data_IF_136945154069
#
_entry.id   IF_136945154069
#
_cell.length_a   1.000
_cell.length_b   1.000
_cell.length_c   1.000
_cell.angle_alpha   90.00
_cell.angle_beta   90.00
_cell.angle_gamma   90.00
#
_symmetry.space_group_name_H-M   'P 1'
#
loop_
_entity.id
_entity.type
_entity.pdbx_description
1 polymer ?
#
# COMPACT_ATOMS: atom_id res chain seq x y z
N UNK A 1 -25.18 38.00 42.03
CA UNK A 1 -24.19 37.06 41.42
C UNK A 1 -23.08 38.00 40.21
N UNK A 2 -21.68 38.24 41.07
CA UNK A 2 -20.91 38.98 40.23
C UNK A 2 -20.55 38.00 39.40
N UNK A 3 -20.90 38.22 37.53
CA UNK A 3 -20.23 37.83 36.83
C UNK A 3 -18.84 38.20 36.57
N UNK A 4 -17.79 37.42 36.90
CA UNK A 4 -16.08 37.69 36.90
C UNK A 4 -15.74 37.34 35.56
N UNK A 5 -16.02 38.50 34.28
CA UNK A 5 -15.39 38.34 33.09
C UNK A 5 -13.72 38.27 33.16
N UNK A 6 -13.37 37.28 31.86
CA UNK A 6 -11.94 37.00 31.65
C UNK A 6 -11.60 37.82 31.47
N UNK A 7 -9.84 38.58 31.99
CA UNK A 7 -9.30 39.43 31.16
C UNK A 7 -8.30 39.31 29.81
N UNK A 8 -7.59 39.85 29.64
CA UNK A 8 -7.02 39.57 27.83
C UNK A 8 -6.25 38.84 28.34
N UNK A 9 -5.22 39.58 29.28
CA UNK A 9 -3.68 38.99 29.59
C UNK A 9 -3.94 37.12 29.99
N UNK A 10 -5.24 37.00 30.80
CA UNK A 10 -5.73 35.20 30.76
C UNK A 10 -5.70 34.45 29.42
N UNK A 11 -6.46 35.06 28.94
CA UNK A 11 -6.10 34.30 27.25
C UNK A 11 -5.17 34.47 26.49
N UNK A 12 -4.68 35.96 26.22
CA UNK A 12 -3.38 35.36 26.07
C UNK A 12 -1.85 34.23 26.75
N UNK A 13 -2.01 33.94 27.62
CA UNK A 13 -1.48 33.09 28.27
C UNK A 13 -1.70 32.01 27.89
N UNK A 14 -3.04 31.59 27.94
CA UNK A 14 -3.29 29.99 28.00
C UNK A 14 -3.16 29.83 26.13
N UNK A 15 -3.13 30.76 25.07
CA UNK A 15 -2.96 30.93 23.88
C UNK A 15 -1.59 30.41 23.84
N UNK A 16 -0.35 31.33 24.34
CA UNK A 16 1.15 30.90 24.29
C UNK A 16 1.14 29.82 24.91
N UNK A 17 0.83 29.27 25.78
CA UNK A 17 1.01 27.72 26.47
C UNK A 17 0.56 26.61 25.10
N UNK A 18 -0.65 26.84 25.16
CA UNK A 18 -1.12 25.87 23.72
C UNK A 18 -0.34 25.74 22.71
N UNK A 19 -0.16 27.18 22.00
CA UNK A 19 1.00 27.19 20.95
C UNK A 19 2.28 26.55 21.21
N UNK A 20 3.25 26.88 22.06
CA UNK A 20 4.34 26.18 22.25
C UNK A 20 3.93 24.65 22.54
N UNK A 21 3.06 23.62 23.20
CA UNK A 21 2.82 22.65 23.30
C UNK A 21 2.23 21.91 22.13
N UNK A 22 1.33 22.76 21.22
CA UNK A 22 1.40 22.23 19.66
C UNK A 22 2.70 22.55 18.99
N UNK A 23 3.05 23.36 18.91
CA UNK A 23 4.68 23.42 18.16
C UNK A 23 5.41 22.18 17.72
N UNK A 24 5.71 21.04 19.50
CA UNK A 24 5.99 20.01 19.55
C UNK A 24 4.91 18.85 19.65
N UNK A 25 4.26 18.83 19.77
CA UNK A 25 3.40 17.56 19.56
C UNK A 25 2.84 17.30 18.18
N UNK A 26 2.84 18.46 17.04
CA UNK A 26 2.26 18.52 15.52
C UNK A 26 3.40 17.48 15.05
N UNK A 27 4.47 18.09 14.99
CA UNK A 27 5.26 17.05 14.26
C UNK A 27 5.64 15.67 14.82
N UNK A 28 5.61 15.52 16.04
CA UNK A 28 5.70 14.20 16.14
C UNK A 28 4.49 13.36 15.95
N UNK A 29 3.49 13.88 16.17
CA UNK A 29 1.73 12.98 15.58
C UNK A 29 2.07 12.55 14.64
N UNK A 30 2.86 13.74 13.22
CA UNK A 30 2.79 13.47 11.90
C UNK A 30 3.39 12.51 11.69
N UNK A 31 4.75 12.00 12.30
CA UNK A 31 5.50 11.25 12.67
C UNK A 31 5.25 9.88 12.77
N UNK A 32 4.50 9.77 14.06
CA UNK A 32 3.76 8.67 14.43
C UNK A 32 3.07 7.98 13.92
N UNK A 33 1.96 8.87 12.91
CA UNK A 33 0.97 8.36 12.09
C UNK A 33 1.43 7.79 10.69
N UNK A 34 2.70 8.65 10.22
CA UNK A 34 3.59 7.69 9.30
C UNK A 34 3.83 6.24 9.10
N UNK A 35 4.76 6.31 10.91
CA UNK A 35 5.22 4.76 10.52
C UNK A 35 4.19 3.90 11.09
N UNK A 36 2.97 4.61 11.99
CA UNK A 36 1.74 3.52 11.37
C UNK A 36 1.06 3.23 10.06
N UNK A 37 1.14 3.70 9.21
CA UNK A 37 0.51 3.60 7.96
C UNK A 37 1.77 2.65 6.99
N UNK A 38 3.19 3.36 7.52
CA UNK A 38 4.32 1.83 6.92
C UNK A 38 3.82 0.59 7.20
N UNK A 39 3.69 0.92 8.87
CA UNK A 39 3.47 -0.69 9.21
C UNK A 39 1.74 -1.44 8.69
N UNK A 40 0.95 -0.58 8.62
CA UNK A 40 -0.44 -0.95 7.42
C UNK A 40 0.31 -1.44 6.62
N UNK A 41 1.19 -0.70 5.30
CA UNK A 41 1.15 -0.89 4.24
C UNK A 41 2.02 -2.38 3.80
N UNK A 42 2.69 -2.61 5.21
CA UNK A 42 3.52 -4.15 5.30
C UNK A 42 2.89 -5.11 5.38
N UNK A 43 1.60 -4.87 6.22
CA UNK A 43 0.93 -5.77 6.54
C UNK A 43 -0.35 -6.30 5.16
N UNK A 44 -0.75 -5.02 4.65
CA UNK A 44 -1.36 -5.22 3.27
C UNK A 44 -0.78 -5.69 2.34
N UNK A 45 0.88 -5.44 1.97
CA UNK A 45 1.43 -6.68 1.07
C UNK A 45 1.51 -7.84 1.54
N UNK A 46 1.99 -8.41 2.77
CA UNK A 46 1.54 -9.98 3.61
C UNK A 46 0.24 -10.06 2.88
N UNK A 47 -0.58 -9.45 3.56
CA UNK A 47 -2.42 -9.83 3.06
C UNK A 47 -2.99 -10.13 1.92
N UNK A 48 -1.84 -9.27 0.86
CA UNK A 48 -1.73 -9.43 -0.53
C UNK A 48 -1.28 -11.72 -1.18
N UNK A 49 -0.14 -11.39 -0.80
CA UNK A 49 0.51 -12.32 -1.06
C UNK A 49 -0.34 -13.99 -0.48
N UNK A 50 -1.00 -13.87 0.55
CA UNK A 50 -1.49 -14.94 1.15
C UNK A 50 -2.96 -14.86 0.33
N UNK A 51 -3.30 -14.08 -0.32
CA UNK A 51 -4.69 -14.13 -0.97
C UNK A 51 -3.99 -14.69 -2.68
N UNK A 52 -3.23 -13.78 -2.94
CA UNK A 52 -2.72 -14.56 -4.31
C UNK A 52 -2.52 -16.37 -4.40
N UNK A 53 -1.84 -16.88 -3.06
CA UNK A 53 -1.48 -18.30 -2.54
C UNK A 53 -3.04 -19.04 -2.61
N UNK A 54 -4.14 -18.03 -2.32
CA UNK A 54 -5.20 -18.75 -2.02
C UNK A 54 -6.59 -19.00 -3.25
N UNK A 55 -6.02 -17.86 -3.95
CA UNK A 55 -6.70 -17.34 -5.26
C UNK A 55 -6.02 -18.40 -6.21
N UNK A 56 -4.89 -18.89 -6.52
CA UNK A 56 -4.31 -19.83 -7.01
C UNK A 56 -4.58 -21.23 -6.87
N UNK A 57 -5.69 -21.61 -5.97
CA UNK A 57 -5.95 -23.23 -5.35
C UNK A 57 -7.43 -23.25 -6.43
N UNK A 58 -7.83 -22.69 -7.03
CA UNK A 58 -9.30 -22.29 -7.97
C UNK A 58 -9.14 -21.64 -9.10
N UNK A 59 -9.52 -22.58 -10.43
CA UNK A 59 -9.82 -21.92 -11.50
C UNK A 59 -11.01 -20.95 -11.39
N UNK A 60 -10.76 -19.63 -11.32
CA UNK A 60 -11.81 -19.02 -11.40
C UNK A 60 -12.21 -18.36 -12.41
N UNK A 61 -12.10 -18.11 -13.29
CA UNK A 61 -12.33 -18.06 -15.13
C UNK A 61 -12.50 -19.15 -15.84
N UNK A 62 -12.49 -20.56 -15.14
CA UNK A 62 -12.89 -21.49 -15.96
C UNK A 62 -11.88 -21.98 -17.18
N UNK A 63 -11.22 -21.24 -17.28
CA UNK A 63 -10.08 -21.86 -18.53
C UNK A 63 -9.38 -22.93 -19.01
N UNK A 64 -9.07 -23.76 -17.46
CA UNK A 64 -8.31 -24.96 -17.18
C UNK A 64 -7.29 -24.44 -16.45
N UNK A 65 -6.45 -23.10 -16.06
CA UNK A 65 -5.52 -23.05 -15.79
C UNK A 65 -5.47 -22.88 -13.80
N UNK A 66 -4.22 -22.63 -13.48
CA UNK A 66 -4.80 -22.44 -11.95
C UNK A 66 -3.31 -20.97 -12.51
N UNK A 67 -3.91 -20.17 -12.06
CA UNK A 67 -3.24 -18.73 -12.05
C UNK A 67 -3.89 -17.98 -10.93
N UNK A 68 -2.32 -16.59 -10.46
CA UNK A 68 -2.55 -15.74 -9.57
C UNK A 68 -3.56 -14.62 -10.20
N UNK A 69 -4.21 -13.99 -9.14
CA UNK A 69 -5.29 -12.35 -9.79
C UNK A 69 -4.23 -11.70 -10.34
N UNK A 70 -4.76 -10.86 -11.32
CA UNK A 70 -3.94 -9.90 -12.32
C UNK A 70 -3.81 -8.73 -12.11
N UNK A 71 -4.89 -8.43 -11.17
CA UNK A 71 -5.17 -7.34 -10.06
C UNK A 71 -5.80 -7.52 -8.95
N UNK A 72 -6.01 -6.29 -7.72
CA UNK A 72 -6.30 -6.48 -6.91
C UNK A 72 -8.20 -6.60 -6.93
N UNK A 73 -8.77 -4.99 -7.75
CA UNK A 73 -9.70 -5.01 -7.58
C UNK A 73 -10.53 -5.71 -9.63
N UNK A 74 -11.54 -5.47 -9.84
CA UNK A 74 -12.37 -6.30 -11.05
C UNK A 74 -12.73 -7.08 -11.55
N UNK A 75 -12.36 -7.68 -12.70
CA UNK A 75 -12.83 -8.93 -13.37
C UNK A 75 -11.71 -10.10 -13.16
N UNK A 76 -11.17 -11.14 -12.52
CA UNK A 76 -10.59 -12.34 -12.50
C UNK A 76 -9.27 -11.53 -11.01
N UNK A 77 -9.56 -10.93 -10.21
CA UNK A 77 -8.84 -10.43 -9.25
C UNK A 77 -9.12 -10.78 -7.97
N UNK A 78 -8.89 -10.24 -6.84
CA UNK A 78 -8.73 -10.70 -5.63
C UNK A 78 -9.94 -10.39 -4.98
N UNK A 79 -10.47 -9.30 -5.11
CA UNK A 79 -11.57 -8.68 -4.61
C UNK A 79 -12.74 -8.25 -6.29
N UNK A 80 -13.37 -8.96 -6.42
CA UNK A 80 -14.68 -9.48 -7.55
C UNK A 80 -16.13 -9.25 -6.60
N UNK A 81 -17.13 -8.12 -7.08
CA UNK A 81 -18.19 -7.83 -6.47
C UNK A 81 -18.82 -7.71 -8.13
N UNK A 82 -19.97 -8.41 -8.20
CA UNK A 82 -20.70 -8.05 -8.82
C UNK A 82 -20.61 -8.85 -10.44
N UNK A 83 -19.58 -9.43 -10.40
CA UNK A 83 -19.34 -10.16 -11.75
C UNK A 83 -19.79 -11.47 -12.26
N UNK A 84 -19.75 -11.82 -13.33
CA UNK A 84 -20.53 -13.05 -13.91
C UNK A 84 -19.66 -14.39 -13.45
N UNK A 85 -18.27 -14.33 -12.50
CA UNK A 85 -17.86 -15.45 -12.19
C UNK A 85 -18.13 -15.57 -10.45
N UNK A 86 -18.53 -14.70 -9.88
CA UNK A 86 -19.18 -14.97 -8.42
C UNK A 86 -18.49 -13.89 -7.97
N UNK A 87 -18.68 -13.29 -6.41
CA UNK A 87 -18.54 -12.64 -5.02
C UNK A 87 -17.06 -12.87 -4.42
N UNK A 88 -16.32 -13.38 -5.17
CA UNK A 88 -14.93 -13.38 -5.16
C UNK A 88 -14.40 -11.91 -3.66
N UNK A 89 -14.15 -12.22 -2.50
CA UNK A 89 -13.16 -11.28 -1.72
C UNK A 89 -12.52 -12.01 -0.49
N UNK A 90 -11.08 -11.92 -1.33
CA UNK A 90 -9.93 -12.45 -0.44
C UNK A 90 -9.15 -11.44 -0.21
N UNK A 91 -9.70 -10.28 -0.23
CA UNK A 91 -9.12 -8.74 0.59
C UNK A 91 -10.16 -7.93 0.94
N UNK A 92 -9.73 -6.80 1.36
CA UNK A 92 -11.58 -5.76 2.10
C UNK A 92 -11.04 -5.27 0.90
N UNK A 93 -12.66 -4.38 0.91
CA UNK A 93 -12.56 -3.45 -0.19
C UNK A 93 -11.68 -1.74 0.01
N UNK A 94 -11.53 -1.55 1.18
CA UNK A 94 -10.59 -0.87 0.91
C UNK A 94 -8.94 -0.72 0.46
N UNK A 95 -8.98 -2.15 0.38
CA UNK A 95 -7.73 -2.44 -0.37
C UNK A 95 -7.95 -2.29 -1.80
N UNK A 96 -9.31 -2.88 -2.46
CA UNK A 96 -9.64 -3.16 -3.59
C UNK A 96 -9.68 -1.40 -4.01
N UNK A 97 -10.07 -0.67 -3.25
CA UNK A 97 -10.01 0.77 -3.67
C UNK A 97 -8.79 1.64 -3.80
N UNK A 98 -7.51 1.47 -2.92
CA UNK A 98 -6.54 1.23 -3.30
C UNK A 98 -5.82 1.01 -3.92
N UNK A 99 -6.03 0.22 -5.14
CA UNK A 99 -5.48 -0.15 -6.55
C UNK A 99 -5.33 1.37 -7.32
N UNK A 100 -4.46 1.38 -7.79
CA UNK A 100 -3.73 2.36 -9.05
C UNK A 100 -3.01 3.25 -8.63
N UNK A 101 -2.74 4.69 -9.60
CA UNK A 101 -2.08 5.35 -9.01
C UNK A 101 -2.48 6.43 -7.81
N UNK A 102 -1.35 7.06 -7.36
CA UNK A 102 -1.60 7.79 -6.13
C UNK A 102 -2.39 9.08 -6.31
N UNK A 103 -2.83 9.35 -7.83
CA UNK A 103 -3.12 10.61 -8.04
C UNK A 103 -5.02 9.87 -8.05
N UNK A 104 -5.31 8.86 -8.53
CA UNK A 104 -6.44 7.97 -9.09
C UNK A 104 -6.80 7.20 -7.78
N UNK A 105 -6.39 6.49 -7.52
CA UNK A 105 -6.62 5.42 -6.04
C UNK A 105 -7.40 5.87 -4.99
N UNK A 106 -8.00 5.52 -4.27
CA UNK A 106 -8.84 5.82 -3.20
C UNK A 106 -7.39 5.14 -1.87
N UNK A 107 -6.78 5.87 -0.78
CA UNK A 107 -5.55 5.47 -0.34
C UNK A 107 -5.91 4.05 1.03
N UNK A 108 -5.59 3.31 0.91
CA UNK A 108 -5.60 2.53 2.14
C UNK A 108 -4.57 2.53 3.60
N UNK A 109 -4.71 3.03 4.36
CA UNK A 109 -3.95 3.83 5.90
C UNK A 109 -2.76 4.40 4.74
N UNK A 110 -3.10 5.65 3.49
CA UNK A 110 -2.27 6.70 3.24
C UNK A 110 -1.57 5.96 2.39
N UNK A 111 -1.52 5.02 1.59
CA UNK A 111 -0.79 4.13 0.52
C UNK A 111 -2.20 3.82 -0.24
N UNK A 112 -1.37 3.34 -1.53
CA UNK A 112 -1.81 2.37 -2.69
C UNK A 112 -0.84 1.55 -3.34
N UNK A 113 -1.76 0.63 -4.00
CA UNK A 113 -0.81 -0.79 -4.71
C UNK A 113 -1.33 -0.65 -5.94
N UNK A 114 0.13 -1.73 -6.39
CA UNK A 114 -0.44 -2.09 -8.11
C UNK A 114 0.13 -3.41 -7.85
N UNK A 115 -0.58 -4.08 -8.99
CA UNK A 115 0.09 -5.49 -9.28
C UNK A 115 0.92 -5.52 -10.42
N UNK A 116 2.25 -6.25 -10.26
CA UNK A 116 3.30 -5.88 -10.86
C UNK A 116 3.19 -7.37 -11.52
N UNK A 117 3.43 -7.50 -13.20
CA UNK A 117 3.21 -8.53 -13.84
C UNK A 117 4.60 -8.98 -14.09
N UNK A 118 6.07 -8.72 -13.53
CA UNK A 118 7.02 -9.24 -14.16
C UNK A 118 8.01 -9.04 -13.10
N UNK A 119 9.47 -9.53 -13.18
CA UNK A 119 10.46 -8.95 -12.09
C UNK A 119 11.91 -8.71 -12.90
N UNK A 120 12.71 -7.98 -12.63
CA UNK A 120 13.91 -7.42 -13.18
C UNK A 120 14.96 -8.10 -12.57
N UNK A 121 16.09 -7.68 -13.44
CA UNK A 121 17.23 -8.33 -13.02
C UNK A 121 18.02 -8.53 -11.54
N UNK A 122 17.52 -7.55 -10.42
CA UNK A 122 18.67 -7.67 -9.41
C UNK A 122 17.05 -8.67 -8.42
N UNK A 123 15.82 -9.10 -8.83
CA UNK A 123 15.03 -10.13 -8.12
C UNK A 123 15.76 -11.71 -8.05
N UNK A 124 15.38 -12.44 -7.33
CA UNK A 124 15.66 -13.64 -7.51
C UNK A 124 15.39 -14.50 -8.41
N UNK A 125 16.09 -14.79 -9.54
CA UNK A 125 16.17 -15.66 -10.47
C UNK A 125 16.24 -14.79 -11.97
N UNK A 126 16.85 -13.26 -11.70
CA UNK A 126 16.60 -12.59 -12.67
C UNK A 126 15.50 -11.97 -13.58
N UNK A 127 15.53 -11.38 -14.85
CA UNK A 127 14.45 -11.04 -15.31
C UNK A 127 13.96 -11.68 -15.87
N UNK A 128 12.08 -11.48 -15.72
CA UNK A 128 10.83 -12.50 -16.39
C UNK A 128 9.91 -12.12 -16.27
N UNK A 129 8.60 -12.64 -16.80
CA UNK A 129 7.33 -11.77 -16.75
C UNK A 129 6.78 -12.75 -15.94
N UNK A 130 5.73 -12.13 -15.36
CA UNK A 130 4.83 -13.38 -14.44
C UNK A 130 3.75 -14.05 -15.53
N UNK A 131 3.30 -13.71 -16.59
CA UNK A 131 2.21 -13.35 -17.21
C UNK A 131 2.65 -14.84 -18.36
N UNK A 132 1.96 -15.10 -18.91
CA UNK A 132 1.74 -16.43 -19.89
C UNK A 132 0.75 -16.42 -20.77
N UNK A 133 1.09 -15.95 -21.81
CA UNK A 133 -0.70 -15.28 -22.60
C UNK A 133 -1.33 -14.45 -21.71
N UNK A 134 -2.78 -15.13 -21.73
CA UNK A 134 -3.18 -14.04 -20.71
C UNK A 134 -3.45 -14.55 -18.96
N UNK A 135 -2.90 -15.37 -19.01
CA UNK A 135 -2.87 -16.20 -17.49
C UNK A 135 -1.55 -15.59 -16.54
N UNK A 136 -1.61 -15.17 -15.32
CA UNK A 136 -0.49 -14.88 -14.24
C UNK A 136 0.13 -15.87 -13.56
N UNK A 137 0.81 -16.92 -14.31
CA UNK A 137 1.52 -18.33 -13.87
C UNK A 137 2.10 -18.54 -13.25
N UNK A 138 3.75 -17.71 -13.62
CA UNK A 138 4.84 -17.91 -13.04
C UNK A 138 4.91 -17.04 -11.68
N UNK A 139 4.30 -16.64 -11.21
CA UNK A 139 4.74 -15.55 -9.90
C UNK A 139 3.65 -14.32 -9.87
N UNK A 140 3.89 -13.29 -8.74
CA UNK A 140 3.51 -12.35 -9.06
C UNK A 140 4.32 -11.44 -7.91
N UNK A 141 3.81 -9.76 -8.23
CA UNK A 141 4.31 -8.83 -7.58
C UNK A 141 3.49 -7.96 -7.00
N UNK A 142 3.76 -7.07 -5.93
CA UNK A 142 3.25 -5.99 -5.33
C UNK A 142 4.13 -4.79 -5.27
N UNK A 143 3.28 -3.41 -5.76
CA UNK A 143 3.97 -2.16 -5.62
C UNK A 143 3.21 -1.73 -4.44
N UNK A 144 3.50 -0.80 -3.35
CA UNK A 144 3.17 -0.26 -2.30
C UNK A 144 3.90 1.49 -2.31
N UNK A 145 3.07 2.36 -2.46
CA UNK A 145 3.81 4.05 -2.58
C UNK A 145 3.13 4.56 -1.64
N UNK A 146 3.22 5.65 -0.44
CA UNK A 146 2.62 6.30 0.05
C UNK A 146 1.64 7.15 -0.96
N UNK A 147 0.43 7.60 -0.73
CA UNK A 147 -0.78 8.10 -1.03
C UNK A 147 0.27 9.93 -0.99
N UNK A 148 1.19 10.60 0.23
CA UNK A 148 2.00 11.70 -0.37
C UNK A 148 2.97 11.54 0.48
N UNK A 149 4.23 11.77 -0.01
CA UNK A 149 5.68 11.78 0.41
C UNK A 149 5.40 13.08 1.69
N UNK A 150 5.77 12.13 2.88
CA UNK A 150 5.89 12.78 3.94
C UNK A 150 4.98 13.27 4.71
N UNK A 151 3.67 13.04 3.85
CA UNK A 151 2.67 13.35 4.25
C UNK A 151 1.90 12.11 4.83
N UNK A 152 1.92 10.71 4.42
CA UNK A 152 1.25 9.38 4.64
C UNK A 152 2.15 8.58 4.62
N UNK A 153 3.55 8.91 4.11
CA UNK A 153 4.51 7.58 4.45
C UNK A 153 5.69 8.70 3.62
N UNK A 154 6.90 7.55 4.04
CA UNK A 154 8.30 7.93 3.23
C UNK A 154 8.62 6.63 2.16
N UNK A 155 8.27 5.47 2.91
CA UNK A 155 9.02 4.05 2.23
C UNK A 155 7.83 3.97 1.40
N UNK A 156 8.51 3.79 0.18
CA UNK A 156 7.25 2.55 -0.46
C UNK A 156 8.12 0.96 -0.60
N UNK A 157 7.21 0.21 -0.90
CA UNK A 157 7.39 -1.43 -0.52
C UNK A 157 7.36 -1.90 -1.94
N UNK A 158 7.55 -3.20 -2.17
CA UNK A 158 7.38 -4.04 -2.93
C UNK A 158 7.74 -6.11 -2.35
N UNK A 159 6.81 -6.76 -2.83
CA UNK A 159 7.13 -7.88 -2.32
C UNK A 159 6.64 -8.85 -3.43
N UNK A 160 6.97 -9.84 -3.74
CA UNK A 160 6.50 -10.66 -4.66
C UNK A 160 6.57 -12.31 -3.67
N UNK A 161 6.16 -13.08 -4.75
CA UNK A 161 6.23 -14.69 -4.51
C UNK A 161 6.75 -15.32 -3.64
N UNK A 162 8.22 -14.83 -3.21
CA UNK A 162 9.18 -15.05 -2.25
C UNK A 162 8.35 -14.79 -0.75
N UNK A 163 7.24 -13.85 -0.36
CA UNK A 163 7.22 -13.31 0.72
C UNK A 163 8.01 -12.30 1.21
N UNK A 164 8.97 -11.75 1.08
CA UNK A 164 9.83 -11.13 1.38
C UNK A 164 9.74 -9.46 0.93
N UNK A 165 9.19 -8.09 2.22
CA UNK A 165 8.84 -7.39 1.63
C UNK A 165 9.99 -6.37 2.01
N UNK A 166 10.40 -6.00 0.44
CA UNK A 166 11.47 -4.89 0.92
C UNK A 166 10.91 -3.38 0.52
N UNK A 167 11.54 -2.74 1.47
CA UNK A 167 11.27 -1.12 1.68
C UNK A 167 12.42 -0.04 1.25
N UNK A 168 12.30 0.71 0.53
CA UNK A 168 13.28 1.93 0.39
C UNK A 168 12.13 3.56 0.24
N UNK A 169 12.88 4.31 0.95
CA UNK A 169 13.17 5.93 0.62
C UNK A 169 13.25 6.23 -0.74
N UNK A 170 12.25 6.59 -1.80
CA UNK A 170 12.70 6.79 -3.00
C UNK A 170 12.53 8.21 -3.24
N UNK A 171 12.44 9.11 -1.88
CA UNK A 171 12.31 10.85 -2.12
C UNK A 171 11.15 11.02 -2.57
N UNK A 172 10.74 12.46 -2.89
CA UNK A 172 9.47 12.84 -3.21
C UNK A 172 9.62 13.06 -4.49
N UNK A 173 10.07 12.59 -5.15
CA UNK A 173 9.82 12.45 -6.80
C UNK A 173 9.16 11.47 -7.54
N UNK A 174 8.97 10.18 -6.57
CA UNK A 174 8.34 8.91 -7.34
C UNK A 174 6.68 9.30 -6.63
N UNK A 175 6.32 9.57 -8.36
CA UNK A 175 4.89 9.82 -7.99
C UNK A 175 4.01 8.48 -8.62
N UNK A 176 4.96 7.80 -9.14
CA UNK A 176 4.30 6.38 -10.13
C UNK A 176 4.74 4.94 -9.44
N UNK A 177 4.31 4.26 -9.70
CA UNK A 177 4.11 2.40 -9.39
C UNK A 177 5.65 1.74 -10.01
N UNK A 178 6.21 1.23 -9.67
CA UNK A 178 6.90 0.10 -10.52
C UNK A 178 6.64 -0.27 -11.26
N UNK A 179 7.21 -0.75 -12.37
CA UNK A 179 6.81 -1.22 -13.65
C UNK A 179 7.12 -2.95 -13.48
N UNK A 180 7.88 -3.16 -12.28
CA UNK A 180 8.39 -4.46 -12.21
C UNK A 180 8.82 -4.79 -10.58
N UNK A 181 9.03 -5.95 -10.27
CA UNK A 181 9.48 -5.95 -8.83
C UNK A 181 11.29 -6.37 -9.48
N UNK A 182 11.53 -5.31 -8.25
CA UNK A 182 13.12 -5.14 -8.82
C UNK A 182 13.78 -4.35 -7.47
N UNK A 183 14.32 -5.52 -6.44
CA UNK A 183 15.08 -5.11 -5.38
C UNK A 183 16.68 -5.04 -5.76
N UNK A 184 16.58 -3.55 -6.05
CA UNK A 184 18.42 -3.31 -6.16
C UNK A 184 18.88 -2.71 -4.79
N UNK A 185 19.76 -1.98 -5.42
CA UNK A 185 20.47 -0.73 -4.50
C UNK A 185 19.64 -0.20 -3.65
N UNK A 186 19.70 -0.13 -2.31
CA UNK A 186 19.14 0.71 -1.52
C UNK A 186 18.11 0.16 -0.92
N UNK A 187 17.32 -0.97 -1.68
CA UNK A 187 16.44 -1.77 -1.10
C UNK A 187 16.59 -2.29 0.18
N UNK A 188 16.00 -2.26 1.03
CA UNK A 188 16.14 -3.11 2.56
C UNK A 188 15.54 -4.26 2.96
N UNK A 189 15.53 -5.12 3.24
CA UNK A 189 14.18 -5.77 3.70
C UNK A 189 13.39 -5.32 4.85
N UNK A 190 12.01 -4.97 4.90
CA UNK A 190 11.26 -4.82 5.70
C UNK A 190 11.38 -5.77 6.87
N UNK A 191 10.49 -6.69 6.76
CA UNK A 191 10.36 -7.62 7.47
C UNK A 191 10.67 -9.06 6.36
#
# INVERSE_FOLDING_TARGET
MRNRGFTLIELMIVVAIIAIIAAIAIPNLLRSRMAANESAAIAACKTFAEAQDIYRRTDWDSDGVLEYALAISGDNSLYEKNSGTGNLTLVDAAFASAEGQPTAAQPKAGYVFTVLTGQGANAPGGTKTYVVGTNMTLGYALSALPASFDGTGRNSFQINNTGTVYQKDQGSGVSTHLTTYNPNTGWVVSE
#
